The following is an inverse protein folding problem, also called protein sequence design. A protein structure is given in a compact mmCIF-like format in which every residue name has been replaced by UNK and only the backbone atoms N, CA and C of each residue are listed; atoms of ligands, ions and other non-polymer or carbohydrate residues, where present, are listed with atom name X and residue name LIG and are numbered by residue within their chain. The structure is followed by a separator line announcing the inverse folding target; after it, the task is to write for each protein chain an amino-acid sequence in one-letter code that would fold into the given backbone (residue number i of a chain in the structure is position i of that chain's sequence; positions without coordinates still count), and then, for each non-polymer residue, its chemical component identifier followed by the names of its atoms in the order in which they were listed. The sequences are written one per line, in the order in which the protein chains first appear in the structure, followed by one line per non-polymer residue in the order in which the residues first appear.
data_IF_141396150821
#
_entry.id   IF_141396150821
#
_cell.length_a   1.000
_cell.length_b   1.000
_cell.length_c   1.000
_cell.angle_alpha   90.00
_cell.angle_beta   90.00
_cell.angle_gamma   90.00
#
_symmetry.space_group_name_H-M   'P 1'
#
loop_
_entity.id
_entity.type
_entity.pdbx_description
1 polymer ?
#
# COMPACT_ATOMS: atom_id res chain seq x y z
N UNK A 1 9.05 -28.89 13.90
CA UNK A 1 10.28 -28.09 13.91
C UNK A 1 10.10 -26.18 13.95
N UNK A 2 10.91 -25.52 13.87
CA UNK A 2 10.38 -23.71 13.69
C UNK A 2 11.10 -23.93 11.84
N UNK A 3 10.24 -23.51 11.09
CA UNK A 3 10.52 -23.85 9.75
C UNK A 3 12.05 -22.78 9.58
N UNK A 4 12.40 -22.14 10.21
CA UNK A 4 13.28 -20.71 10.07
C UNK A 4 14.57 -21.30 10.75
N UNK A 5 14.32 -22.49 11.59
CA UNK A 5 15.32 -23.19 12.13
C UNK A 5 15.64 -24.48 11.34
N UNK A 6 14.80 -24.53 10.79
CA UNK A 6 15.06 -25.55 9.25
C UNK A 6 15.87 -25.13 7.73
N UNK A 7 15.57 -23.55 7.75
CA UNK A 7 16.49 -22.87 6.55
C UNK A 7 17.08 -22.86 6.12
N UNK A 8 18.21 -23.58 6.88
CA UNK A 8 19.99 -23.51 6.94
C UNK A 8 20.40 -23.07 5.49
N UNK A 9 19.77 -23.20 4.38
CA UNK A 9 20.24 -23.10 2.93
C UNK A 9 19.88 -21.17 2.71
N UNK A 10 18.85 -20.78 3.86
CA UNK A 10 18.41 -19.30 3.51
C UNK A 10 17.28 -19.40 1.99
N UNK A 11 17.13 -20.58 1.89
CA UNK A 11 15.98 -20.51 1.07
C UNK A 11 14.93 -19.16 0.80
N UNK A 12 14.46 -18.78 -0.29
CA UNK A 12 12.84 -17.61 -0.35
C UNK A 12 12.26 -18.74 -0.31
N UNK A 13 10.93 -18.58 0.82
CA UNK A 13 9.75 -19.40 0.51
C UNK A 13 8.37 -18.66 0.43
N UNK A 14 8.53 -18.79 -0.85
CA UNK A 14 6.85 -18.39 -1.04
C UNK A 14 5.46 -18.91 -0.70
N UNK A 15 4.43 -18.75 -0.61
CA UNK A 15 3.69 -19.79 0.37
C UNK A 15 1.82 -18.76 -0.44
N UNK A 16 1.15 -20.29 -0.69
CA UNK A 16 -0.07 -19.74 -1.56
C UNK A 16 -0.94 -20.59 -0.30
N UNK A 17 -2.17 -19.56 0.08
CA UNK A 17 -3.09 -19.96 0.64
C UNK A 17 -4.13 -20.00 -0.12
N UNK A 18 -5.06 -21.24 0.03
CA UNK A 18 -6.28 -21.15 -1.16
C UNK A 18 -7.21 -21.22 -0.62
N UNK A 19 -8.34 -20.60 -0.36
CA UNK A 19 -9.73 -20.30 0.10
C UNK A 19 -9.64 -19.29 1.67
N UNK A 20 -10.58 -19.76 2.30
CA UNK A 20 -11.02 -18.89 3.71
C UNK A 20 -10.34 -19.25 4.39
N UNK A 21 -10.31 -20.83 4.89
CA UNK A 21 -9.74 -22.06 6.20
C UNK A 21 -8.17 -21.41 5.91
N UNK A 22 -7.65 -20.67 5.65
CA UNK A 22 -6.07 -20.77 5.79
C UNK A 22 -5.88 -20.09 7.17
N UNK A 23 -4.66 -20.55 7.65
CA UNK A 23 -4.81 -19.59 9.11
C UNK A 23 -3.41 -18.68 8.16
N UNK A 24 -4.00 -16.99 7.87
CA UNK A 24 -3.44 -16.03 6.88
C UNK A 24 -1.83 -15.83 7.86
N UNK A 25 -2.17 -15.60 9.30
CA UNK A 25 -0.90 -15.08 9.77
C UNK A 25 0.14 -15.94 9.97
N UNK A 26 0.32 -17.44 9.72
CA UNK A 26 1.16 -18.00 10.06
C UNK A 26 1.73 -18.36 8.46
N UNK A 27 0.90 -18.11 7.32
CA UNK A 27 1.69 -17.99 5.94
C UNK A 27 2.79 -16.68 5.78
N UNK A 28 2.03 -15.58 6.49
CA UNK A 28 2.80 -14.25 6.19
C UNK A 28 3.80 -14.58 7.35
N UNK A 29 4.10 -14.97 8.37
CA UNK A 29 4.88 -14.96 9.36
C UNK A 29 6.22 -15.87 8.38
N UNK A 30 5.83 -17.02 7.87
CA UNK A 30 6.20 -18.38 7.69
C UNK A 30 7.28 -17.68 5.98
N UNK A 31 6.66 -17.00 5.26
CA UNK A 31 7.23 -16.05 3.80
C UNK A 31 8.37 -15.06 4.33
N UNK A 32 7.56 -14.52 5.08
CA UNK A 32 8.26 -12.95 5.75
C UNK A 32 9.33 -13.17 6.39
N UNK A 33 9.65 -14.57 7.33
CA UNK A 33 10.67 -14.77 7.78
C UNK A 33 12.32 -15.08 6.96
N UNK A 34 11.56 -15.80 5.51
CA UNK A 34 12.51 -16.31 4.65
C UNK A 34 12.29 -15.50 3.35
N UNK A 35 11.88 -14.79 3.67
CA UNK A 35 12.28 -13.23 2.79
C UNK A 35 11.62 -13.58 1.28
N UNK A 36 10.43 -14.23 1.28
CA UNK A 36 9.34 -14.08 0.44
C UNK A 36 8.09 -13.73 0.26
N UNK A 37 7.39 -13.81 -0.22
CA UNK A 37 5.53 -13.54 -0.25
C UNK A 37 4.42 -14.85 0.88
N UNK A 38 3.44 -14.04 0.92
CA UNK A 38 2.30 -14.89 0.45
C UNK A 38 1.39 -14.55 -0.32
N UNK A 39 0.78 -15.23 -0.62
CA UNK A 39 -0.67 -15.06 -1.87
C UNK A 39 -1.10 -15.43 -1.82
N UNK A 40 -2.43 -15.38 -1.57
CA UNK A 40 -3.82 -15.89 -0.94
C UNK A 40 -4.65 -15.83 -2.40
N UNK A 41 -5.88 -16.99 -2.42
CA UNK A 41 -6.59 -17.14 -3.65
C UNK A 41 -7.64 -17.59 -3.26
N UNK A 42 -8.46 -16.79 -3.69
CA UNK A 42 -9.96 -17.56 -3.25
C UNK A 42 -10.75 -18.50 -3.90
N UNK A 43 -11.61 -19.24 -3.56
CA UNK A 43 -11.96 -20.22 -3.65
C UNK A 43 -12.69 -20.43 -5.12
N UNK A 44 -12.79 -19.09 -5.65
CA UNK A 44 -13.44 -19.23 -6.98
C UNK A 44 -12.07 -18.84 -8.14
N UNK A 45 -11.03 -18.23 -7.51
CA UNK A 45 -9.69 -18.04 -8.43
C UNK A 45 -9.60 -19.54 -8.64
N UNK A 46 -8.33 -19.07 -9.87
CA UNK A 46 -7.45 -19.87 -10.30
C UNK A 46 -5.84 -20.24 -9.72
N UNK A 47 -5.78 -20.71 -9.04
CA UNK A 47 -4.34 -21.06 -8.51
C UNK A 47 -3.56 -21.51 -9.33
N UNK A 48 -3.64 -22.26 -10.60
CA UNK A 48 -2.78 -22.34 -11.54
C UNK A 48 -2.31 -21.22 -12.37
N UNK A 49 -3.05 -20.24 -12.24
CA UNK A 49 -2.80 -18.53 -12.78
C UNK A 49 -2.31 -18.03 -12.04
N UNK A 50 -2.61 -18.21 -10.91
CA UNK A 50 -1.58 -17.46 -9.45
C UNK A 50 -0.13 -17.76 -9.56
N UNK A 51 -0.22 -19.12 -9.32
CA UNK A 51 1.57 -19.90 -9.26
C UNK A 51 2.17 -19.35 -10.37
N UNK A 52 1.67 -19.62 -11.51
CA UNK A 52 2.23 -19.34 -13.06
C UNK A 52 2.83 -17.86 -13.17
N UNK A 53 1.71 -16.61 -13.26
CA UNK A 53 2.01 -15.73 -12.89
C UNK A 53 2.66 -15.40 -11.92
N UNK A 54 3.20 -15.69 -10.74
CA UNK A 54 4.02 -15.61 -9.45
C UNK A 54 5.56 -16.05 -9.87
N UNK A 55 5.41 -17.49 -10.44
CA UNK A 55 6.69 -18.07 -11.20
C UNK A 55 7.52 -17.48 -12.13
N UNK A 56 6.38 -16.46 -13.08
CA UNK A 56 7.06 -15.54 -14.17
C UNK A 56 7.71 -14.88 -13.81
N UNK A 57 6.93 -13.89 -12.53
CA UNK A 57 7.59 -12.76 -11.66
C UNK A 57 9.32 -13.55 -11.69
N UNK A 58 9.46 -14.30 -10.93
CA UNK A 58 10.91 -14.90 -9.65
C UNK A 58 11.34 -15.76 -10.56
N UNK A 59 11.47 -16.15 -11.89
CA UNK A 59 11.43 -16.97 -12.73
C UNK A 59 13.39 -16.51 -12.91
N UNK A 60 14.16 -15.65 -12.94
CA UNK A 60 15.17 -14.91 -13.58
C UNK A 60 15.60 -13.69 -12.33
N UNK A 61 16.24 -14.17 -11.55
CA UNK A 61 16.83 -13.07 -10.27
C UNK A 61 17.98 -12.09 -10.78
N UNK A 62 18.13 -11.11 -11.16
CA UNK A 62 18.96 -10.61 -11.16
C UNK A 62 20.08 -10.25 -10.68
N UNK A 63 19.15 -9.71 -9.14
CA UNK A 63 20.21 -9.17 -8.11
C UNK A 63 19.63 -9.48 -6.62
N UNK A 64 20.18 -10.25 -5.83
CA UNK A 64 19.70 -10.63 -4.44
C UNK A 64 20.00 -9.92 -3.68
N UNK A 65 19.98 -9.36 -2.60
CA UNK A 65 20.71 -8.83 -0.65
C UNK A 65 20.30 -7.65 -1.13
N UNK A 66 19.47 -6.93 -1.81
CA UNK A 66 19.49 -5.27 -1.72
C UNK A 66 19.84 -4.80 -0.48
N UNK A 67 20.70 -3.25 -0.44
CA UNK A 67 20.33 -2.50 0.31
C UNK A 67 20.66 -1.38 -0.51
N UNK A 68 20.15 -0.05 0.17
CA UNK A 68 20.46 0.97 -0.53
C UNK A 68 21.44 1.86 0.51
N UNK A 69 22.00 2.97 0.29
CA UNK A 69 23.04 3.67 0.77
C UNK A 69 22.65 5.25 -0.23
N UNK A 70 21.93 6.22 0.62
CA UNK A 70 21.85 7.71 0.98
C UNK A 70 22.30 8.46 1.41
N UNK A 71 23.51 9.42 0.40
CA UNK A 71 24.38 10.27 1.28
C UNK A 71 23.80 12.01 0.93
N UNK A 72 24.28 12.83 1.88
CA UNK A 72 24.15 14.21 1.50
C UNK A 72 22.48 14.39 2.19
N UNK A 73 21.54 12.98 2.50
CA UNK A 73 20.15 13.13 3.11
C UNK A 73 19.78 12.22 3.90
N UNK A 74 18.94 13.17 4.63
CA UNK A 74 18.16 12.01 5.78
C UNK A 74 16.73 11.07 5.11
N UNK A 75 17.28 10.00 4.99
CA UNK A 75 15.72 8.94 4.78
C UNK A 75 15.26 8.60 6.12
N UNK A 76 13.97 8.42 6.01
CA UNK A 76 13.45 7.39 6.61
C UNK A 76 11.97 6.76 6.48
N UNK A 77 11.08 6.07 7.47
CA UNK A 77 10.14 5.96 7.08
C UNK A 77 10.21 5.07 5.09
N UNK A 78 11.14 4.12 4.95
CA UNK A 78 11.42 3.24 3.48
C UNK A 78 10.60 2.58 3.54
N UNK A 79 9.83 2.34 2.24
CA UNK A 79 9.05 0.91 1.99
C UNK A 79 9.48 0.31 0.75
N UNK A 80 9.79 -0.94 0.88
CA UNK A 80 9.64 -1.97 1.41
C UNK A 80 10.47 -1.73 2.85
N UNK A 81 9.99 -2.36 3.95
CA UNK A 81 11.34 -2.53 5.05
C UNK A 81 11.79 -3.74 4.77
N UNK A 82 11.63 -4.43 4.15
CA UNK A 82 12.29 -6.00 3.35
C UNK A 82 12.90 -6.06 2.43
N UNK A 83 13.88 -5.48 2.13
CA UNK A 83 14.23 -5.58 0.53
C UNK A 83 14.15 -7.01 -0.20
N UNK A 84 13.08 -6.80 -1.20
CA UNK A 84 12.97 -8.36 -1.92
C UNK A 84 14.16 -8.13 -2.84
N UNK A 85 14.56 -8.97 -3.59
CA UNK A 85 15.34 -9.82 -4.80
C UNK A 85 14.66 -8.98 -6.15
N UNK A 86 15.87 -8.90 -6.92
CA UNK A 86 14.98 -8.25 -8.26
C UNK A 86 15.23 -9.38 -8.92
N UNK A 87 14.24 -9.22 -9.66
CA UNK A 87 13.94 -10.40 -10.95
C UNK A 87 13.67 -9.10 -12.55
N UNK A 88 14.24 -10.29 -13.30
CA UNK A 88 13.71 -9.59 -15.01
C UNK A 88 12.71 -9.49 -15.35
N UNK A 89 12.72 -7.97 -16.01
CA UNK A 89 11.22 -7.84 -16.30
C UNK A 89 10.30 -7.30 -14.64
N UNK A 90 10.89 -7.45 -13.48
CA UNK A 90 10.28 -6.73 -12.08
C UNK A 90 10.87 -5.27 -12.03
N UNK A 91 10.05 -4.47 -11.46
CA UNK A 91 10.44 -2.87 -11.00
C UNK A 91 10.46 -3.24 -9.69
N UNK A 92 11.58 -2.69 -9.29
CA UNK A 92 11.48 -2.07 -7.19
C UNK A 92 11.60 -1.04 -7.63
N UNK A 93 10.11 -0.63 -6.39
CA UNK A 93 9.57 0.92 -5.93
C UNK A 93 10.37 0.63 -4.81
N UNK A 94 11.37 2.01 -4.27
CA UNK A 94 11.60 2.33 -2.79
C UNK A 94 10.70 4.02 -2.60
N UNK A 95 9.96 3.96 -1.34
CA UNK A 95 9.75 4.68 -1.28
C UNK A 95 9.78 5.22 0.16
N UNK A 96 9.94 6.81 0.54
CA UNK A 96 10.72 7.36 1.84
C UNK A 96 10.28 8.60 2.13
N UNK A 97 10.39 8.58 3.20
CA UNK A 97 10.43 10.47 3.74
C UNK A 97 11.95 10.86 3.91
N UNK A 98 12.20 11.75 3.62
CA UNK A 98 13.55 12.65 3.71
C UNK A 98 13.54 13.98 4.14
N UNK A 99 14.54 14.58 4.61
CA UNK A 99 14.88 15.69 5.07
C UNK A 99 16.60 16.00 4.25
N UNK A 100 16.29 17.35 3.65
CA UNK A 100 17.47 17.96 3.55
C UNK A 100 17.21 18.64 2.10
N UNK A 101 18.59 19.05 1.36
CA UNK A 101 18.59 19.93 0.18
C UNK A 101 19.91 19.84 -0.42
N UNK A 102 19.75 19.68 -1.52
CA UNK A 102 20.97 19.80 -2.50
C UNK A 102 21.17 18.85 -3.58
N UNK A 103 21.99 18.00 -4.03
CA UNK A 103 22.59 17.01 -4.83
C UNK A 103 22.63 15.59 -3.85
N UNK A 104 21.56 14.78 -4.10
CA UNK A 104 21.59 13.68 -3.44
C UNK A 104 22.67 12.76 -4.32
N UNK A 105 23.00 11.40 -3.50
CA UNK A 105 23.74 10.24 -4.24
C UNK A 105 23.47 9.15 -3.28
N UNK A 106 22.58 8.12 -4.66
CA UNK A 106 21.91 7.07 -4.21
C UNK A 106 22.44 5.98 -5.10
N UNK A 107 23.09 4.76 -3.68
CA UNK A 107 23.84 3.69 -3.92
C UNK A 107 22.85 2.68 -4.02
N UNK A 108 22.38 1.61 -4.69
CA UNK A 108 22.02 0.64 -4.75
C UNK A 108 23.58 -0.64 -5.01
N UNK A 109 22.76 -1.66 -3.52
CA UNK A 109 24.22 -2.48 -3.58
C UNK A 109 23.01 -4.06 -3.83
N UNK A 110 23.64 -5.20 -4.71
CA UNK A 110 23.31 -6.35 -4.34
C UNK A 110 24.21 -7.17 -4.82
N UNK A 111 23.38 -8.82 -4.97
CA UNK A 111 25.01 -9.71 -5.91
C UNK A 111 24.04 -10.20 -6.55
N UNK A 112 24.86 -10.31 -7.41
CA UNK A 112 24.82 -11.52 -8.40
C UNK A 112 25.58 -12.76 -8.50
N UNK A 113 25.06 -14.06 -8.32
CA UNK A 113 25.59 -15.35 -7.42
C UNK A 113 26.03 -14.62 -6.17
N UNK A 114 27.45 -14.96 -6.34
CA UNK A 114 28.25 -14.68 -5.05
C UNK A 114 29.01 -12.96 -5.02
N UNK A 115 28.94 -12.74 -6.40
CA UNK A 115 29.66 -11.35 -6.31
C UNK A 115 28.20 -10.32 -5.87
N UNK A 116 29.17 -8.93 -5.34
CA UNK A 116 28.38 -7.72 -4.75
C UNK A 116 28.41 -7.19 -6.47
N UNK A 117 27.41 -6.44 -6.04
CA UNK A 117 27.64 -5.38 -7.75
C UNK A 117 26.86 -3.99 -7.39
N UNK A 118 27.35 -3.26 -7.41
CA UNK A 118 26.89 -1.30 -7.03
C UNK A 118 26.23 -0.80 -7.83
N UNK A 119 25.70 -0.32 -7.92
CA UNK A 119 25.23 1.18 -8.99
C UNK A 119 24.72 2.73 -7.95
N UNK A 120 25.53 3.12 -8.47
CA UNK A 120 25.37 4.82 -8.12
C UNK A 120 24.60 5.72 -9.01
N UNK A 121 23.69 6.40 -8.38
CA UNK A 121 23.20 8.02 -8.86
C UNK A 121 23.93 9.00 -8.34
N UNK A 122 24.59 9.75 -8.89
CA UNK A 122 25.04 11.17 -8.03
C UNK A 122 24.95 12.06 -9.04
N UNK A 123 25.02 12.93 -7.56
CA UNK A 123 24.16 14.17 -7.80
C UNK A 123 22.84 14.80 -8.19
N UNK A 124 22.01 13.87 -8.01
CA UNK A 124 20.31 13.73 -8.03
C UNK A 124 19.76 14.63 -7.54
N UNK A 125 19.40 15.86 -8.17
CA UNK A 125 18.66 16.99 -7.56
C UNK A 125 16.80 16.41 -7.36
N UNK A 126 16.60 17.39 -6.03
CA UNK A 126 15.11 16.87 -5.48
C UNK A 126 14.19 17.72 -6.16
N UNK A 127 13.62 17.78 -6.93
CA UNK A 127 12.52 18.43 -7.61
C UNK A 127 11.13 18.52 -6.91
N UNK A 128 10.45 19.32 -6.44
CA UNK A 128 8.84 19.81 -6.27
C UNK A 128 8.51 20.08 -7.59
N UNK A 129 7.42 19.00 -8.15
CA UNK A 129 6.61 19.36 -9.42
C UNK A 129 5.73 18.45 -9.13
N UNK A 130 4.49 19.11 -9.59
CA UNK A 130 3.24 18.80 -9.62
C UNK A 130 2.88 17.29 -10.41
N UNK A 131 3.53 16.91 -11.29
CA UNK A 131 3.81 15.70 -11.68
C UNK A 131 4.03 14.47 -10.48
N UNK A 132 4.74 15.08 -9.11
CA UNK A 132 5.22 14.11 -8.48
C UNK A 132 4.13 14.28 -6.97
N UNK A 133 2.96 15.07 -7.23
CA UNK A 133 1.94 14.80 -6.16
C UNK A 133 1.05 13.93 -5.64
N UNK A 134 1.31 12.73 -6.40
CA UNK A 134 0.87 11.12 -6.20
C UNK A 134 1.95 10.54 -5.00
N UNK A 135 3.52 10.90 -4.90
CA UNK A 135 4.25 10.43 -4.04
C UNK A 135 3.99 10.20 -2.28
N UNK A 136 3.00 11.26 -2.14
CA UNK A 136 3.13 11.69 -0.84
C UNK A 136 1.35 10.36 -0.51
N UNK A 137 0.58 9.96 -1.02
CA UNK A 137 -0.39 9.07 -1.03
C UNK A 137 0.02 7.96 -1.16
N UNK A 138 1.12 7.39 -2.16
CA UNK A 138 1.80 6.46 -2.27
C UNK A 138 2.53 6.22 -0.94
N UNK A 139 3.81 6.76 -0.61
CA UNK A 139 4.01 6.41 0.88
C UNK A 139 3.14 6.38 1.37
N UNK A 140 2.10 6.64 1.76
CA UNK A 140 1.11 6.83 2.99
C UNK A 140 0.32 5.55 2.52
N UNK A 141 0.15 5.24 1.39
CA UNK A 141 -0.63 3.61 1.22
C UNK A 141 0.78 2.12 1.75
N UNK A 142 1.47 2.69 1.45
CA UNK A 142 2.84 1.43 1.31
C UNK A 142 2.83 1.21 3.11
N UNK A 143 3.27 2.59 3.78
CA UNK A 143 2.72 2.73 5.42
C UNK A 143 2.03 2.41 6.33
N UNK A 144 0.46 2.01 5.40
CA UNK A 144 -0.46 1.79 5.77
C UNK A 144 -0.43 0.07 5.66
N UNK A 145 -0.20 -0.18 4.38
CA UNK A 145 -0.03 -1.87 4.24
C UNK A 145 0.85 -2.18 5.34
N UNK A 146 1.93 -1.75 5.55
CA UNK A 146 2.65 -2.56 6.43
C UNK A 146 2.43 -2.18 7.93
N UNK A 147 1.77 -1.35 8.60
CA UNK A 147 0.93 -1.41 9.51
C UNK A 147 -0.03 -1.91 10.26
N UNK A 148 -0.87 -2.48 8.75
CA UNK A 148 -1.92 -3.35 8.96
C UNK A 148 -1.28 -4.60 9.01
N UNK A 149 0.21 -5.25 8.66
CA UNK A 149 0.37 -5.88 8.33
C UNK A 149 1.14 -6.31 9.66
N UNK A 150 1.71 -5.53 10.19
CA UNK A 150 2.14 -5.50 12.21
C UNK A 150 1.36 -5.91 13.13
N UNK A 151 -0.12 -4.94 12.72
CA UNK A 151 -1.26 -5.13 13.74
C UNK A 151 -1.40 -6.80 13.49
N UNK A 152 -1.75 -7.62 12.57
CA UNK A 152 -2.31 -8.81 12.24
C UNK A 152 -1.10 -9.46 12.81
N UNK A 153 -0.02 -9.35 12.71
CA UNK A 153 0.96 -9.99 13.22
C UNK A 153 1.36 -10.19 14.86
N UNK A 154 1.52 -9.02 15.22
CA UNK A 154 1.69 -8.96 16.68
C UNK A 154 0.70 -8.53 17.46
N UNK A 155 -0.69 -8.49 16.59
CA UNK A 155 -1.71 -7.69 17.25
C UNK A 155 -2.02 -6.01 17.42
N UNK A 156 -2.87 -5.85 17.94
CA UNK A 156 -3.31 -4.08 18.00
C UNK A 156 -2.46 -3.38 18.85
N UNK A 157 -1.80 -3.05 18.57
CA UNK A 157 -1.56 -1.60 19.59
C UNK A 157 -2.01 -0.18 19.02
N UNK A 158 -2.43 0.28 19.86
CA UNK A 158 -3.06 1.97 19.92
C UNK A 158 -2.47 2.86 18.83
N UNK A 159 -1.04 2.67 19.13
CA UNK A 159 -0.67 3.82 18.02
C UNK A 159 -0.14 3.52 16.92
N UNK A 160 -0.33 2.20 16.42
CA UNK A 160 -0.34 2.01 14.67
C UNK A 160 -1.35 1.54 14.63
N UNK A 161 -2.62 1.62 15.19
CA UNK A 161 -4.29 1.74 14.69
C UNK A 161 -4.47 3.32 14.64
N UNK A 162 -3.98 4.12 15.35
CA UNK A 162 -4.09 5.84 15.33
C UNK A 162 -3.61 5.95 14.32
N UNK A 163 -2.34 5.77 13.48
CA UNK A 163 -1.31 5.59 12.74
C UNK A 163 -2.32 5.37 11.54
N UNK A 164 -2.59 4.16 11.35
CA UNK A 164 -3.51 3.74 10.09
C UNK A 164 -4.68 4.88 9.74
N UNK A 165 -5.06 5.28 11.18
CA UNK A 165 -6.28 5.96 11.17
C UNK A 165 -6.19 7.69 10.69
N UNK A 166 -4.66 7.88 11.20
CA UNK A 166 -4.19 9.97 11.07
C UNK A 166 -4.11 9.19 9.28
N UNK A 167 -3.23 8.51 8.63
CA UNK A 167 -2.75 8.55 7.46
C UNK A 167 -3.87 8.26 6.28
N UNK A 168 -4.94 7.30 6.58
CA UNK A 168 -5.98 7.11 6.34
C UNK A 168 -6.94 8.14 5.68
N UNK A 169 -6.76 8.87 6.63
CA UNK A 169 -7.90 10.64 7.14
C UNK A 169 -7.16 11.55 5.97
N UNK A 170 -5.85 11.34 6.49
CA UNK A 170 -4.75 12.51 5.38
C UNK A 170 -4.93 12.14 4.32
N UNK A 171 -4.95 11.23 3.96
CA UNK A 171 -4.85 10.81 2.43
C UNK A 171 -5.62 10.22 1.43
N UNK A 172 -7.18 10.14 2.10
CA UNK A 172 -8.56 9.97 1.69
C UNK A 172 -8.08 7.98 1.20
N UNK A 173 -7.43 7.29 2.37
CA UNK A 173 -6.99 5.88 1.94
C UNK A 173 -8.10 4.97 3.02
N UNK A 174 -9.26 4.72 2.25
CA UNK A 174 -10.10 3.49 3.46
C UNK A 174 -9.16 2.53 3.71
N UNK A 175 -9.44 2.43 4.64
CA UNK A 175 -8.88 1.49 5.93
C UNK A 175 -9.90 0.77 6.85
N UNK A 176 -9.39 -0.47 7.41
CA UNK A 176 -10.69 -0.87 8.29
C UNK A 176 -11.20 0.19 9.69
N UNK A 177 -10.10 0.91 9.68
CA UNK A 177 -10.30 1.73 11.12
C UNK A 177 -11.02 3.44 10.60
N UNK A 178 -11.17 3.43 9.45
CA UNK A 178 -11.78 4.56 8.58
C UNK A 178 -13.16 4.42 7.63
N UNK A 179 -13.88 4.54 8.68
CA UNK A 179 -15.35 3.98 8.75
C UNK A 179 -16.10 5.49 7.89
N UNK A 180 -15.87 6.51 8.03
CA UNK A 180 -16.44 7.70 7.72
C UNK A 180 -16.52 8.17 6.23
N UNK A 181 -15.62 7.83 5.55
CA UNK A 181 -14.97 8.29 4.35
C UNK A 181 -15.73 7.88 3.31
N UNK A 182 -16.63 6.79 3.09
CA UNK A 182 -17.20 6.04 2.11
C UNK A 182 -18.97 5.59 2.25
N UNK A 183 -19.83 5.65 1.24
CA UNK A 183 -21.06 4.78 1.46
C UNK A 183 -20.98 3.53 1.74
N UNK A 184 -22.57 3.52 2.19
CA UNK A 184 -22.30 1.69 2.69
C UNK A 184 -22.27 1.14 1.38
N UNK A 185 -22.62 1.26 0.39
CA UNK A 185 -22.42 0.74 -1.04
C UNK A 185 -21.11 0.45 -1.70
N UNK A 186 -20.21 1.60 -1.06
CA UNK A 186 -18.74 1.75 -1.10
C UNK A 186 -18.11 0.86 -0.40
N UNK A 187 -18.43 0.92 1.03
CA UNK A 187 -18.06 0.00 2.33
C UNK A 187 -18.12 -1.09 1.38
N UNK A 188 -19.07 -2.44 1.08
CA UNK A 188 -18.84 -3.64 0.29
C UNK A 188 -18.53 -3.80 -1.05
N UNK A 189 -18.04 -2.57 -1.78
CA UNK A 189 -16.84 -2.79 -2.75
C UNK A 189 -15.38 -2.89 -2.26
N UNK A 190 -15.22 -2.19 -1.24
CA UNK A 190 -13.99 -1.80 -1.20
C UNK A 190 -13.21 -2.97 0.01
N UNK A 191 -12.49 -4.04 -0.22
CA UNK A 191 -12.13 -5.27 1.13
C UNK A 191 -11.53 -4.79 2.40
N UNK A 192 -10.80 -3.27 2.46
CA UNK A 192 -10.62 -2.89 3.39
C UNK A 192 -11.25 -2.09 4.23
N UNK A 193 -12.91 -2.11 4.04
CA UNK A 193 -13.70 -1.45 4.86
C UNK A 193 -15.03 -2.62 4.60
N UNK A 194 -14.69 -3.83 4.51
CA UNK A 194 -15.41 -4.46 4.09
C UNK A 194 -15.80 -5.09 5.97
N UNK A 195 -17.17 -5.52 6.15
CA UNK A 195 -17.53 -5.59 7.31
C UNK A 195 -16.67 -6.54 8.27
N UNK A 196 -16.38 -7.54 7.32
CA UNK A 196 -15.98 -9.39 7.73
C UNK A 196 -14.63 -9.31 7.93
N UNK A 197 -13.78 -8.14 7.11
CA UNK A 197 -12.65 -7.62 7.26
C UNK A 197 -12.41 -6.67 8.43
N UNK A 198 -13.44 -5.67 8.68
CA UNK A 198 -13.17 -4.73 9.99
C UNK A 198 -13.50 -6.06 11.18
N UNK A 199 -14.23 -7.10 11.01
CA UNK A 199 -14.80 -7.96 12.03
C UNK A 199 -13.68 -8.88 12.22
N UNK A 200 -12.86 -9.42 11.42
CA UNK A 200 -11.43 -10.22 11.94
C UNK A 200 -10.50 -9.13 12.13
N UNK A 201 -10.25 -7.89 12.14
CA UNK A 201 -9.52 -7.27 12.78
C UNK A 201 -9.43 -7.16 14.26
N UNK A 202 -10.49 -6.75 14.14
CA UNK A 202 -11.23 -6.35 16.06
C UNK A 202 -10.87 -7.58 16.94
N UNK A 203 -11.81 -9.22 16.12
CA UNK A 203 -11.49 -10.31 16.72
C UNK A 203 -9.87 -10.77 16.46
N UNK A 204 -9.08 -10.48 16.15
CA UNK A 204 -8.11 -11.03 15.84
C UNK A 204 -7.89 -12.83 15.29
N UNK A 205 -9.14 -12.81 14.14
CA UNK A 205 -9.66 -13.68 13.37
C UNK A 205 -8.23 -13.99 12.65
N UNK A 206 -7.36 -15.30 12.18
CA UNK A 206 -6.55 -15.17 11.37
C UNK A 206 -6.62 -16.17 10.54
N UNK A 207 -8.21 -16.74 10.28
CA UNK A 207 -8.97 -17.42 9.12
C UNK A 207 -10.30 -16.90 8.92
N UNK A 208 -10.91 -17.53 8.10
CA UNK A 208 -12.24 -16.54 7.30
C UNK A 208 -11.70 -15.79 6.63
N UNK A 209 -12.76 -15.58 5.50
CA UNK A 209 -13.06 -14.81 4.36
C UNK A 209 -12.40 -12.64 4.84
N UNK A 210 -12.53 -12.64 6.11
CA UNK A 210 -12.07 -11.19 6.47
C UNK A 210 -11.10 -11.30 7.06
N UNK A 211 -10.20 -12.56 7.31
CA UNK A 211 -8.62 -12.26 7.54
C UNK A 211 -7.91 -12.69 6.67
N UNK A 212 -8.51 -13.47 5.73
CA UNK A 212 -7.83 -12.95 4.16
C UNK A 212 -7.82 -12.23 3.16
N UNK A 213 -9.12 -11.39 2.97
CA UNK A 213 -9.25 -10.17 2.62
C UNK A 213 -8.56 -9.34 3.41
N UNK A 214 -8.28 -9.31 4.61
CA UNK A 214 -7.32 -7.50 5.32
C UNK A 214 -5.91 -8.19 4.55
N UNK A 215 -5.17 -9.48 4.80
CA UNK A 215 -3.89 -10.11 4.51
C UNK A 215 -4.08 -9.50 2.92
N UNK A 216 -4.94 -9.58 1.84
CA UNK A 216 -4.62 -9.51 0.40
C UNK A 216 -4.52 -7.95 0.37
N UNK A 217 -5.77 -7.53 0.74
CA UNK A 217 -5.62 -5.36 1.14
C UNK A 217 -3.89 -4.85 1.79
N UNK A 218 -3.29 -5.52 2.71
CA UNK A 218 -2.47 -5.00 3.14
C UNK A 218 -1.22 -5.45 2.43
N UNK A 219 -0.88 -6.69 1.68
CA UNK A 219 -0.27 -7.23 0.80
C UNK A 219 -0.20 -6.06 -0.45
N UNK A 220 -1.28 -5.97 -1.05
CA UNK A 220 -1.84 -4.46 -2.11
C UNK A 220 -1.23 -3.22 -1.74
N UNK A 221 -1.21 -3.34 -0.57
CA UNK A 221 -0.74 -1.62 -0.14
C UNK A 221 0.83 -1.47 -0.04
N UNK A 222 1.24 -2.70 0.47
CA UNK A 222 3.06 -2.77 0.41
C UNK A 222 3.25 -3.01 -0.95
N UNK A 223 2.51 -3.46 -1.97
CA UNK A 223 3.44 -3.34 -3.19
C UNK A 223 2.85 -2.34 -4.26
N UNK A 224 1.78 -2.11 -3.75
CA UNK A 224 1.56 -0.42 -5.08
C UNK A 224 2.21 0.31 -5.13
N UNK A 225 2.19 0.26 -6.77
CA UNK A 225 3.20 1.28 -7.91
C UNK A 225 2.98 2.69 -8.49
N UNK A 226 1.33 2.70 -8.15
CA UNK A 226 0.70 4.04 -7.78
C UNK A 226 -0.10 4.17 -6.70
N UNK A 227 -0.55 5.64 -6.76
CA UNK A 227 -1.10 6.16 -5.57
C UNK A 227 -2.55 5.82 -5.39
N UNK A 228 -3.34 5.27 -4.57
CA UNK A 228 -4.83 4.72 -4.06
C UNK A 228 -5.75 5.71 -4.62
N UNK A 229 -6.27 5.73 -5.65
CA UNK A 229 -7.40 6.44 -5.74
C UNK A 229 -8.86 5.90 -5.43
N UNK A 230 -9.39 6.32 -4.00
CA UNK A 230 -10.90 5.57 -3.73
C UNK A 230 -11.94 6.44 -4.78
N UNK A 231 -12.65 5.88 -5.84
CA UNK A 231 -13.47 6.18 -6.38
C UNK A 231 -14.89 6.31 -5.06
N UNK A 232 -14.91 7.46 -4.90
CA UNK A 232 -16.05 7.94 -3.80
C UNK A 232 -17.33 8.99 -4.21
N UNK A 233 -18.13 9.10 -3.66
CA UNK A 233 -18.75 10.38 -4.04
C UNK A 233 -18.38 11.18 -3.02
N UNK A 234 -17.79 11.06 -1.86
CA UNK A 234 -17.68 12.24 -0.68
C UNK A 234 -15.88 12.19 -0.12
N UNK A 235 -15.43 12.02 -1.49
CA UNK A 235 -13.63 11.41 -1.27
C UNK A 235 -13.38 12.61 -2.75
N UNK A 236 -12.69 13.72 -2.98
CA UNK A 236 -11.91 14.13 -3.63
C UNK A 236 -10.42 14.24 -3.39
N UNK A 237 -9.88 14.19 -4.25
CA UNK A 237 -8.25 14.17 -4.76
C UNK A 237 -7.85 15.53 -5.44
N UNK A 238 -7.37 16.73 -5.14
CA UNK A 238 -6.75 17.44 -6.12
C UNK A 238 -5.11 17.90 -5.54
N UNK A 239 -4.32 17.51 -6.73
CA UNK A 239 -2.66 17.57 -6.37
C UNK A 239 -2.46 16.36 -5.01
N UNK A 240 -1.38 17.15 -4.38
CA UNK A 240 -0.75 16.29 -3.06
C UNK A 240 -2.34 16.15 -1.67
N UNK A 241 -2.94 17.02 -1.86
CA UNK A 241 -4.37 16.80 -0.96
C UNK A 241 -5.91 16.18 -1.22
N UNK A 242 -5.92 15.67 -0.18
CA UNK A 242 -7.41 15.29 0.35
C UNK A 242 -8.71 16.10 0.59
N UNK A 243 -9.69 16.10 0.18
CA UNK A 243 -10.89 16.65 0.25
C UNK A 243 -12.15 16.07 0.88
N UNK A 244 -13.12 16.26 1.84
CA UNK A 244 -13.96 15.88 2.08
C UNK A 244 -15.17 16.19 2.20
N UNK A 245 -16.87 15.52 1.53
CA UNK A 245 -17.85 16.04 0.85
C UNK A 245 -18.26 16.42 2.93
N UNK A 246 -18.48 17.30 3.15
CA UNK A 246 -18.88 17.52 4.52
C UNK A 246 -20.31 19.00 4.32
N UNK A 247 -21.56 18.61 4.97
CA UNK A 247 -22.41 20.04 4.73
C UNK A 247 -22.43 20.16 3.11
N UNK A 248 -22.46 19.51 2.25
CA UNK A 248 -22.33 20.28 1.10
C UNK A 248 -21.53 20.71 0.40
N UNK A 249 -19.88 21.05 1.26
CA UNK A 249 -19.33 21.45 0.89
C UNK A 249 -17.62 20.91 0.75
N UNK A 250 -16.82 20.97 0.18
CA UNK A 250 -15.28 19.98 0.22
C UNK A 250 -14.55 20.71 1.40
N UNK A 251 -14.09 20.34 2.45
CA UNK A 251 -13.22 20.19 3.27
C UNK A 251 -11.85 19.93 3.18
N UNK A 252 -10.62 20.39 3.17
CA UNK A 252 -9.54 19.65 3.03
C UNK A 252 -8.99 19.01 4.40
N UNK A 253 -8.73 17.59 4.32
CA UNK A 253 -8.03 16.66 5.24
C UNK A 253 -7.55 16.77 6.17
N UNK A 254 -6.35 17.85 6.01
CA UNK A 254 -5.80 18.50 7.77
C UNK A 254 -6.18 19.69 7.84
N UNK A 255 -7.45 20.35 7.71
CA UNK A 255 -8.13 21.53 8.13
C UNK A 255 -8.03 21.52 9.64
N UNK A 256 -7.75 22.19 10.22
CA UNK A 256 -8.05 22.52 11.81
C UNK A 256 -8.38 23.90 12.22
N UNK A 257 -10.02 23.90 12.51
CA UNK A 257 -10.64 25.18 12.80
C UNK A 257 -10.06 25.95 13.50
N UNK A 258 -8.56 26.52 14.65
CA UNK A 258 -8.37 26.80 15.16
C UNK A 258 -7.15 27.66 13.88
N UNK A 259 -6.88 27.62 12.83
CA UNK A 259 -5.75 28.49 12.01
C UNK A 259 -6.67 29.21 10.85
N UNK A 260 -6.29 29.87 10.81
CA UNK A 260 -6.98 31.45 9.60
C UNK A 260 -7.53 30.28 8.49
N UNK A 261 -8.45 30.20 7.79
CA UNK A 261 -9.22 29.96 6.85
C UNK A 261 -8.05 30.81 5.58
N UNK A 262 -7.31 29.69 4.89
CA UNK A 262 -7.03 30.25 3.60
C UNK A 262 -7.90 29.91 2.95
N UNK A 263 -9.18 30.56 2.55
CA UNK A 263 -10.22 30.63 1.46
C UNK A 263 -9.65 30.57 0.18
N UNK A 264 -9.42 29.42 -0.09
CA UNK A 264 -9.38 28.91 -1.49
C UNK A 264 -10.53 28.48 -2.01
N UNK A 265 -11.78 28.97 -3.08
CA UNK A 265 -12.66 28.97 -2.97
C UNK A 265 -12.22 27.69 -4.32
N UNK A 266 -11.84 26.76 -4.20
CA UNK A 266 -11.70 25.36 -5.28
C UNK A 266 -13.07 25.63 -5.86
N UNK A 267 -13.11 26.02 -6.77
CA UNK A 267 -14.10 26.06 -7.70
C UNK A 267 -13.77 24.12 -8.60
N UNK A 268 -14.46 23.44 -8.07
CA UNK A 268 -14.86 22.22 -8.67
C UNK A 268 -15.97 22.91 -9.85
N UNK A 269 -15.05 23.67 -10.59
CA UNK A 269 -16.50 23.91 -11.98
C UNK A 269 -16.30 22.66 -12.86
N UNK A 270 -17.43 22.13 -13.12
CA UNK A 270 -17.83 21.08 -13.92
C UNK A 270 -17.12 20.16 -14.56
N UNK A 271 -16.70 18.95 -14.26
CA UNK A 271 -15.76 17.91 -14.80
C UNK A 271 -16.59 16.67 -14.97
N UNK A 272 -17.40 17.02 -13.56
CA UNK A 272 -18.92 15.70 -14.07
C UNK A 272 -20.04 16.22 -14.89
N UNK A 273 -19.99 16.26 -16.10
CA UNK A 273 -20.86 16.15 -16.72
C UNK A 273 -21.59 15.14 -17.45
N UNK A 274 -22.72 14.93 -16.15
CA UNK A 274 -24.04 13.98 -15.99
C UNK A 274 -24.40 13.37 -17.66
N UNK A 275 -24.19 12.02 -18.11
CA UNK A 275 -24.68 11.37 -18.92
C UNK A 275 -25.98 11.94 -19.45
N UNK A 276 -26.32 12.56 -20.57
CA UNK A 276 -27.56 13.52 -21.39
C UNK A 276 -28.15 11.97 -21.36
N UNK A 277 -29.63 11.96 -20.30
CA UNK A 277 -30.94 11.32 -21.17
C UNK A 277 -31.74 12.21 -21.27
N UNK A 278 -31.52 12.73 -22.30
CA UNK A 278 -32.67 13.28 -23.50
C UNK A 278 -32.95 12.31 -24.44
N UNK A 279 -33.83 11.22 -24.05
CA UNK A 279 -35.06 10.91 -24.85
C UNK A 279 -36.23 12.31 -25.23
N UNK A 280 -35.84 12.45 -26.44
CA UNK A 280 -36.82 13.25 -26.81
C UNK A 280 -37.85 12.49 -27.35
N UNK A 281 -39.37 12.98 -27.22
CA UNK A 281 -40.56 12.95 -27.42
C UNK A 281 -40.38 13.48 -28.88
N UNK A 282 -40.88 12.85 -29.50
CA UNK A 282 -41.49 13.19 -30.70
C UNK A 282 -42.81 12.56 -31.21
N UNK A 283 -44.05 12.90 -31.09
CA UNK A 283 -45.16 12.80 -31.77
C UNK A 283 -44.82 13.09 -33.26
#
# INVERSE_FOLDING_TARGET
KNIDKANDQRARIFVFGVGYDVNTELLDRMSGVNRGTSVYVDENEDIEISVSNYYEKISSPLLSDLYFIFRNIDVKDLYPRTMPDLFKGSQLILVGKYKGKGPVSVTLTGKVGKQERKFTLRDQRLVKDDSYNFLPRLWAARRIGYLLEEIRLHGENKELVEEVKTLGLKYGIVTPYTSFLVTEKERRAIDAAAPEAEEALAARKTTGVGAVKIARVSQQFKELDMAVHVTSQKIAYKEDKTFYLQDGYWVDSVYEERKPCQRDPVQFRRVFSTADSKTGDRE
#
